data_IF_864715064795
#
_entry.id   IF_864715064795
#
_cell.length_a   1.000
_cell.length_b   1.000
_cell.length_c   1.000
_cell.angle_alpha   90.00
_cell.angle_beta   90.00
_cell.angle_gamma   90.00
#
_symmetry.space_group_name_H-M   'P 1'
#
loop_
_entity.id
_entity.type
_entity.pdbx_description
1 polymer ?
#
# COMPACT_ATOMS: atom_id res chain seq x y z
N UNK A 1 -35.58 -0.23 15.46
CA UNK A 1 -34.48 0.60 15.25
C UNK A 1 -33.18 0.01 14.60
N UNK A 2 -32.68 0.00 13.57
CA UNK A 2 -31.62 -0.59 13.86
C UNK A 2 -30.27 -0.17 14.00
N UNK A 3 -30.23 0.32 15.44
CA UNK A 3 -29.07 1.03 15.78
C UNK A 3 -27.91 0.40 15.95
N UNK A 4 -26.93 0.28 15.57
CA UNK A 4 -25.49 -0.26 16.15
C UNK A 4 -24.66 0.44 17.56
N UNK A 5 -24.73 -0.50 18.38
CA UNK A 5 -24.35 0.12 20.16
C UNK A 5 -23.18 -0.21 20.06
N UNK A 6 -22.08 0.48 19.90
CA UNK A 6 -20.69 0.53 20.96
C UNK A 6 -20.62 0.40 22.25
N UNK A 7 -20.31 -0.49 23.32
CA UNK A 7 -19.72 -0.15 25.14
C UNK A 7 -18.16 -0.31 24.74
N UNK A 8 -18.11 1.02 24.84
CA UNK A 8 -16.52 1.62 24.83
C UNK A 8 -15.48 1.16 25.67
N UNK A 9 -15.66 0.93 27.16
CA UNK A 9 -15.54 -0.09 28.24
C UNK A 9 -15.02 -2.01 27.46
N UNK A 10 -16.11 -1.93 26.74
CA UNK A 10 -15.68 -3.09 26.62
C UNK A 10 -14.96 -3.84 25.24
N UNK A 11 -15.14 -2.30 24.01
CA UNK A 11 -14.22 -2.39 22.90
C UNK A 11 -13.03 -1.95 23.44
N UNK A 12 -12.71 -1.21 24.55
CA UNK A 12 -10.82 -0.79 24.69
C UNK A 12 -10.97 -0.63 26.27
N UNK A 13 -10.66 -1.26 26.86
CA UNK A 13 -11.05 -1.61 28.57
C UNK A 13 -9.77 -0.67 29.38
N UNK A 14 -9.63 0.23 28.74
CA UNK A 14 -8.74 2.08 29.23
C UNK A 14 -9.47 2.87 30.08
N UNK A 15 -8.63 3.47 31.01
CA UNK A 15 -8.54 4.62 32.21
C UNK A 15 -8.98 6.07 30.63
N UNK A 16 -8.30 5.81 29.56
CA UNK A 16 -8.33 7.62 28.79
C UNK A 16 -10.02 7.49 28.09
N UNK A 17 -10.63 8.39 27.99
CA UNK A 17 -12.03 8.85 28.14
C UNK A 17 -11.99 9.03 26.57
N UNK A 18 -11.36 9.68 25.93
CA UNK A 18 -10.97 10.50 25.22
C UNK A 18 -10.71 9.15 23.44
N UNK A 19 -10.27 8.75 23.86
CA UNK A 19 -9.16 7.59 23.06
C UNK A 19 -10.23 6.57 23.18
N UNK A 20 -11.18 6.13 24.20
CA UNK A 20 -12.24 4.96 24.13
C UNK A 20 -13.40 5.99 23.29
N UNK A 21 -13.12 7.35 23.76
CA UNK A 21 -14.82 7.81 22.54
C UNK A 21 -14.68 7.53 21.54
N UNK A 22 -13.43 7.89 20.93
CA UNK A 22 -12.95 8.21 19.33
C UNK A 22 -13.10 6.46 18.58
N UNK A 23 -11.95 5.49 19.70
CA UNK A 23 -12.49 4.33 18.93
C UNK A 23 -13.61 3.88 19.17
N UNK A 24 -14.51 4.21 20.04
CA UNK A 24 -16.28 3.42 19.93
C UNK A 24 -16.93 4.41 19.05
N UNK A 25 -16.68 5.22 18.33
CA UNK A 25 -17.55 6.31 17.58
C UNK A 25 -17.08 5.82 16.39
N UNK A 26 -15.96 5.49 15.65
CA UNK A 26 -15.83 4.67 14.78
C UNK A 26 -15.87 3.59 14.46
N UNK A 27 -15.73 2.32 15.91
CA UNK A 27 -16.39 1.32 15.69
C UNK A 27 -18.37 0.98 15.24
N UNK A 28 -18.60 2.31 15.92
CA UNK A 28 -20.06 2.37 15.89
C UNK A 28 -20.48 2.57 14.17
N UNK A 29 -19.55 3.52 13.35
CA UNK A 29 -20.03 4.14 12.53
C UNK A 29 -19.64 2.97 11.13
N UNK A 30 -18.27 2.10 11.15
CA UNK A 30 -18.02 1.15 10.55
C UNK A 30 -18.81 -0.22 10.79
N UNK A 31 -19.22 -0.46 12.04
CA UNK A 31 -20.16 -1.75 11.77
C UNK A 31 -21.35 -2.08 10.99
N UNK A 32 -22.13 -1.23 11.09
CA UNK A 32 -23.14 -1.62 10.16
C UNK A 32 -22.89 -1.65 8.62
N UNK A 33 -21.75 -0.84 8.71
CA UNK A 33 -21.03 -1.00 7.05
C UNK A 33 -20.28 -2.76 6.92
N UNK A 34 -19.94 -3.24 7.68
CA UNK A 34 -19.10 -4.44 7.67
C UNK A 34 -19.86 -5.64 8.24
N UNK A 35 -20.59 -5.69 8.90
CA UNK A 35 -21.55 -6.45 8.72
C UNK A 35 -22.92 -6.70 7.83
N UNK A 36 -22.79 -5.84 6.92
CA UNK A 36 -23.76 -6.38 5.51
C UNK A 36 -22.65 -6.99 4.57
N UNK A 37 -21.70 -6.48 4.72
CA UNK A 37 -20.62 -6.95 3.98
C UNK A 37 -20.46 -8.59 4.39
N UNK A 38 -20.08 -8.71 5.28
CA UNK A 38 -19.79 -9.90 6.07
C UNK A 38 -21.09 -11.10 5.73
N UNK A 39 -22.20 -10.56 6.48
CA UNK A 39 -23.32 -11.06 5.83
C UNK A 39 -23.28 -11.51 4.01
N UNK A 40 -23.41 -10.19 3.63
CA UNK A 40 -23.16 -10.84 1.78
C UNK A 40 -22.21 -11.78 1.26
N UNK A 41 -20.82 -11.64 2.03
CA UNK A 41 -20.22 -12.82 2.05
C UNK A 41 -20.14 -14.18 2.73
N UNK A 42 -20.80 -14.28 3.75
CA UNK A 42 -21.02 -15.50 4.10
C UNK A 42 -21.96 -16.09 3.07
N UNK A 43 -23.45 -15.62 2.81
CA UNK A 43 -24.67 -15.96 1.66
C UNK A 43 -23.51 -15.81 0.58
N UNK A 44 -22.77 -15.73 -0.41
CA UNK A 44 -22.10 -15.82 -1.72
C UNK A 44 -21.14 -17.38 -1.64
N UNK A 45 -20.39 -16.93 -0.11
CA UNK A 45 -19.51 -18.36 0.24
C UNK A 45 -20.52 -19.88 0.09
N UNK A 46 -21.42 -19.36 0.55
CA UNK A 46 -22.58 -20.88 1.05
C UNK A 46 -22.99 -20.97 -0.13
N UNK A 47 -23.78 -20.52 -0.96
CA UNK A 47 -24.62 -20.40 -2.61
C UNK A 47 -23.08 -21.37 -3.42
N UNK A 48 -22.03 -21.09 -3.20
CA UNK A 48 -21.00 -21.98 -4.23
C UNK A 48 -20.15 -22.73 -3.44
N UNK A 49 -21.15 -23.58 -2.43
CA UNK A 49 -20.05 -24.57 -1.63
C UNK A 49 -19.23 -25.02 -1.02
N UNK A 50 -18.97 -23.74 -0.20
CA UNK A 50 -18.00 -23.34 0.71
C UNK A 50 -17.78 -23.83 1.52
N UNK A 51 -16.62 -24.79 1.96
CA UNK A 51 -16.97 -25.39 3.28
C UNK A 51 -15.89 -25.32 4.66
N UNK A 52 -14.63 -24.32 4.35
CA UNK A 52 -13.93 -24.03 5.14
C UNK A 52 -14.65 -23.14 6.15
N UNK A 53 -13.40 -22.71 6.94
CA UNK A 53 -13.44 -21.59 7.81
C UNK A 53 -13.50 -20.47 7.53
N UNK A 54 -14.22 -19.13 7.72
CA UNK A 54 -14.22 -17.73 6.87
C UNK A 54 -13.52 -16.74 7.83
N UNK A 55 -12.20 -16.42 8.16
CA UNK A 55 -11.66 -15.40 9.28
C UNK A 55 -11.18 -13.87 8.69
N UNK A 56 -11.61 -13.41 9.06
CA UNK A 56 -11.07 -12.14 8.86
C UNK A 56 -9.77 -11.53 9.60
N UNK A 57 -9.15 -10.94 8.67
CA UNK A 57 -7.81 -10.47 8.71
C UNK A 57 -8.41 -9.07 9.61
N UNK A 58 -7.52 -8.62 10.95
CA UNK A 58 -7.92 -7.11 11.61
C UNK A 58 -6.12 -6.89 11.28
N UNK A 59 -6.33 -5.32 12.03
CA UNK A 59 -5.55 -4.37 11.56
C UNK A 59 -4.09 -4.98 12.71
N UNK A 60 -4.12 -5.65 13.70
CA UNK A 60 -3.05 -6.18 14.56
C UNK A 60 -2.37 -7.34 13.59
N UNK A 61 -3.02 -8.09 12.68
CA UNK A 61 -2.38 -8.85 11.81
C UNK A 61 -2.80 -10.30 12.35
N UNK A 62 -3.71 -10.23 13.44
CA UNK A 62 -4.63 -11.41 14.04
C UNK A 62 -5.86 -11.76 13.13
N UNK A 63 -6.42 -12.52 13.16
CA UNK A 63 -7.90 -13.60 12.86
C UNK A 63 -8.78 -13.61 13.32
N UNK A 64 -10.28 -12.92 12.70
CA UNK A 64 -11.39 -13.26 14.00
C UNK A 64 -12.54 -13.83 12.85
N UNK A 65 -13.44 -14.41 13.98
CA UNK A 65 -14.55 -14.78 12.92
C UNK A 65 -15.68 -13.53 12.37
N UNK A 66 -16.51 -14.09 11.72
CA UNK A 66 -17.59 -12.75 11.07
C UNK A 66 -18.05 -12.36 12.25
N UNK A 67 -18.75 -13.35 13.38
CA UNK A 67 -19.60 -12.88 14.39
C UNK A 67 -18.81 -11.71 15.53
N UNK A 68 -17.34 -12.09 15.85
CA UNK A 68 -16.33 -11.15 16.58
C UNK A 68 -15.84 -9.96 15.73
N UNK A 69 -15.99 -9.83 14.38
CA UNK A 69 -14.97 -8.93 14.03
C UNK A 69 -16.52 -7.63 13.47
N UNK A 70 -17.84 -8.32 13.61
CA UNK A 70 -18.89 -7.29 13.42
C UNK A 70 -19.25 -6.75 14.70
N UNK A 71 -18.70 -7.04 16.11
CA UNK A 71 -19.12 -6.82 17.37
C UNK A 71 -18.00 -5.31 17.63
N UNK A 72 -16.29 -6.07 16.94
CA UNK A 72 -15.19 -4.99 16.64
C UNK A 72 -14.51 -4.82 15.09
N UNK A 73 -15.58 -3.88 14.68
CA UNK A 73 -15.25 -3.39 13.34
C UNK A 73 -14.07 -2.55 12.94
N UNK A 74 -13.82 -1.77 14.15
CA UNK A 74 -12.94 -1.11 14.07
C UNK A 74 -11.45 -1.81 14.16
N UNK A 75 -11.29 -3.09 14.30
CA UNK A 75 -9.98 -3.84 14.27
C UNK A 75 -9.62 -4.08 12.52
N UNK A 76 -10.89 -3.98 11.63
CA UNK A 76 -10.87 -4.47 10.61
C UNK A 76 -9.83 -2.77 9.55
N UNK A 77 -10.16 -1.97 9.98
CA UNK A 77 -9.78 -0.35 10.15
C UNK A 77 -7.91 -0.80 9.24
N UNK A 78 -7.68 -0.14 7.78
CA UNK A 78 -6.00 -1.04 7.76
C UNK A 78 -5.96 -2.39 7.92
N UNK A 79 -6.73 -3.36 7.86
CA UNK A 79 -6.22 -4.74 7.61
C UNK A 79 -5.63 -5.23 6.54
N UNK A 80 -6.20 -4.44 5.07
CA UNK A 80 -6.05 -5.09 3.99
C UNK A 80 -4.24 -5.31 4.11
N UNK A 81 -3.53 -3.66 4.38
CA UNK A 81 -1.90 -4.16 4.30
C UNK A 81 -1.57 -4.93 5.26
N UNK A 82 -2.15 -5.75 6.08
CA UNK A 82 -1.88 -6.42 7.35
C UNK A 82 -1.34 -7.73 7.20
N UNK A 83 -1.49 -8.26 6.15
CA UNK A 83 -0.99 -9.41 5.37
C UNK A 83 0.21 -9.29 5.20
N UNK A 84 0.83 -8.20 4.50
CA UNK A 84 2.04 -8.04 4.06
C UNK A 84 3.53 -8.37 4.51
N UNK A 85 3.45 -7.57 6.44
CA UNK A 85 4.40 -8.08 7.15
C UNK A 85 4.31 -9.70 7.63
N UNK A 86 3.43 -10.00 7.63
CA UNK A 86 2.84 -11.65 7.66
C UNK A 86 3.62 -12.39 6.39
N UNK A 87 3.53 -12.61 5.42
CA UNK A 87 4.00 -12.42 4.27
C UNK A 87 5.73 -13.08 3.97
N UNK A 88 6.00 -11.33 4.34
CA UNK A 88 7.31 -11.40 4.12
C UNK A 88 8.23 -12.17 4.96
N UNK A 89 7.59 -12.26 6.26
CA UNK A 89 7.88 -13.61 7.28
C UNK A 89 8.04 -15.11 6.39
N UNK A 90 6.81 -15.31 6.10
CA UNK A 90 6.90 -16.80 5.53
C UNK A 90 7.95 -16.87 4.35
N UNK A 91 8.30 -15.58 3.17
CA UNK A 91 9.16 -15.53 1.96
C UNK A 91 10.53 -15.27 2.41
N UNK A 92 10.89 -14.57 3.51
CA UNK A 92 11.99 -14.41 4.00
C UNK A 92 12.59 -15.62 4.93
N UNK A 93 11.79 -16.39 5.97
CA UNK A 93 11.95 -17.55 6.81
C UNK A 93 12.46 -18.69 5.73
N UNK A 94 12.32 -19.11 4.78
CA UNK A 94 12.36 -20.43 3.70
C UNK A 94 14.08 -19.85 3.46
N UNK A 95 14.42 -18.94 3.29
CA UNK A 95 16.17 -18.28 3.23
C UNK A 95 16.35 -18.09 4.45
N UNK A 96 15.90 -18.61 5.91
CA UNK A 96 16.88 -18.34 6.62
C UNK A 96 16.68 -17.08 7.21
N UNK A 97 15.76 -16.13 7.14
CA UNK A 97 15.96 -14.75 7.79
C UNK A 97 14.75 -14.59 8.44
N UNK A 98 14.54 -14.08 9.81
CA UNK A 98 13.87 -13.91 10.96
C UNK A 98 13.23 -12.79 10.73
N UNK A 99 14.22 -11.92 9.81
CA UNK A 99 13.89 -9.84 10.01
C UNK A 99 13.38 -9.90 8.21
N UNK A 100 12.89 -8.53 7.98
CA UNK A 100 12.17 -7.96 6.69
C UNK A 100 12.06 -6.72 6.58
N UNK A 101 12.35 -5.82 5.60
CA UNK A 101 11.34 -4.92 5.35
C UNK A 101 10.37 -5.27 4.47
N UNK A 102 9.00 -5.14 4.45
CA UNK A 102 8.34 -5.11 3.46
C UNK A 102 7.58 -4.05 2.69
N UNK A 103 7.99 -3.96 1.16
CA UNK A 103 7.10 -2.96 0.64
C UNK A 103 6.11 -3.62 -0.43
N UNK A 104 5.15 -2.67 -0.51
CA UNK A 104 3.76 -3.18 -1.52
C UNK A 104 3.51 -2.02 -2.26
N UNK A 105 3.93 -2.01 -3.35
CA UNK A 105 3.27 -0.88 -4.49
C UNK A 105 2.16 -1.35 -5.63
N UNK A 106 1.21 -0.25 -4.67
CA UNK A 106 0.27 -0.34 -5.54
C UNK A 106 -0.27 0.41 -6.38
N UNK A 107 -1.60 0.91 -7.32
CA UNK A 107 -1.63 2.22 -8.00
C UNK A 107 -1.27 3.33 -7.59
N UNK A 108 -1.70 3.29 -6.21
CA UNK A 108 -1.86 4.63 -5.65
C UNK A 108 -1.15 5.12 -4.40
N UNK A 109 -0.74 3.89 -3.66
CA UNK A 109 0.03 3.84 -2.63
C UNK A 109 1.27 2.78 -2.61
N UNK A 110 2.28 3.49 -1.36
CA UNK A 110 3.34 2.28 -1.20
C UNK A 110 3.15 1.99 0.50
N UNK A 111 2.98 0.86 1.21
CA UNK A 111 2.90 0.38 2.13
C UNK A 111 4.25 -0.35 2.57
N UNK A 112 4.75 0.49 3.38
CA UNK A 112 5.79 -0.37 3.87
C UNK A 112 5.89 -0.46 5.45
N UNK A 113 6.67 -1.50 5.46
CA UNK A 113 6.46 -2.43 7.34
C UNK A 113 7.74 -3.00 7.64
N UNK A 114 8.32 -3.03 8.91
CA UNK A 114 9.47 -3.56 9.54
C UNK A 114 8.90 -5.29 10.27
N UNK A 115 9.63 -5.88 10.30
CA UNK A 115 9.68 -7.39 10.80
C UNK A 115 10.58 -7.36 11.92
N UNK A 116 10.90 -7.84 12.79
CA UNK A 116 12.06 -8.02 13.88
C UNK A 116 11.54 -9.43 14.06
N UNK A 117 13.35 -10.46 13.79
CA UNK A 117 12.90 -10.72 15.19
C UNK A 117 11.91 -12.38 15.08
N UNK A 118 11.20 -12.26 13.76
CA UNK A 118 10.16 -13.46 13.87
C UNK A 118 8.96 -12.88 13.82
N UNK A 119 8.65 -10.82 14.50
CA UNK A 119 7.66 -10.41 15.19
C UNK A 119 7.35 -8.96 14.37
N UNK A 120 6.17 -8.77 13.41
CA UNK A 120 6.21 -7.51 12.79
C UNK A 120 5.76 -6.64 14.01
N UNK A 121 6.40 -5.48 13.80
CA UNK A 121 6.46 -4.06 14.38
C UNK A 121 4.98 -3.76 14.71
N UNK A 122 4.38 -3.62 15.78
CA UNK A 122 3.18 -3.17 16.58
C UNK A 122 3.56 -1.37 16.79
N UNK A 123 2.23 -0.91 16.64
CA UNK A 123 1.90 0.26 17.40
C UNK A 123 0.74 0.72 18.48
N UNK A 124 0.57 1.37 19.17
CA UNK A 124 -0.30 1.08 20.27
C UNK A 124 -1.52 1.89 19.84
N UNK A 125 -1.78 2.71 19.10
CA UNK A 125 -2.12 4.08 18.54
C UNK A 125 -2.25 4.25 17.08
N UNK A 126 -3.22 4.71 16.19
CA UNK A 126 -3.15 5.86 15.27
C UNK A 126 -3.99 7.06 14.77
N UNK A 127 -3.93 7.14 13.62
CA UNK A 127 -5.01 8.28 13.11
C UNK A 127 -5.63 7.78 12.05
N UNK A 128 -7.46 7.80 12.06
CA UNK A 128 -8.14 7.56 10.68
C UNK A 128 -8.52 8.78 10.72
N UNK A 129 -8.39 9.43 9.43
CA UNK A 129 -9.24 10.80 9.04
C UNK A 129 -9.72 11.75 10.30
N UNK A 130 -8.27 11.94 10.96
CA UNK A 130 -7.93 12.99 11.61
C UNK A 130 -8.71 12.20 13.42
N UNK A 131 -9.28 11.30 13.46
CA UNK A 131 -9.67 10.54 14.68
C UNK A 131 -8.83 9.49 15.45
N UNK A 132 -8.53 9.28 16.42
CA UNK A 132 -7.72 8.84 16.99
C UNK A 132 -8.55 7.80 17.57
N UNK A 133 -7.46 6.62 16.85
CA UNK A 133 -8.01 5.25 17.27
C UNK A 133 -6.42 3.98 17.89
N UNK A 134 -7.33 4.07 19.24
CA UNK A 134 -6.36 3.42 20.19
C UNK A 134 -6.24 1.85 20.55
N UNK A 135 -5.72 1.35 19.19
CA UNK A 135 -6.28 -0.03 19.42
C UNK A 135 -4.77 -0.63 18.85
N UNK A 136 -4.22 -1.58 19.42
CA UNK A 136 -2.94 -2.18 19.02
C UNK A 136 -3.20 -2.76 17.24
N UNK A 137 -2.41 -2.01 16.82
CA UNK A 137 -2.10 -1.90 14.78
C UNK A 137 -0.83 -2.92 14.23
N UNK A 138 -0.84 -3.02 13.30
CA UNK A 138 0.41 -3.36 12.39
C UNK A 138 1.18 -1.85 12.28
N UNK A 139 2.62 -1.51 12.56
CA UNK A 139 3.28 -0.97 12.28
C UNK A 139 3.46 -0.66 10.62
N UNK A 140 2.16 0.14 9.89
CA UNK A 140 2.07 -0.04 8.51
C UNK A 140 2.33 1.53 8.17
N UNK A 141 3.44 2.12 7.43
CA UNK A 141 3.65 3.21 6.91
C UNK A 141 3.13 3.39 5.83
N UNK A 142 2.57 4.00 5.17
CA UNK A 142 1.74 4.68 3.93
C UNK A 142 2.00 5.91 3.50
N UNK A 143 2.80 5.75 2.03
CA UNK A 143 3.46 7.06 1.30
C UNK A 143 2.50 7.29 0.12
N UNK A 144 1.92 8.25 0.13
CA UNK A 144 0.90 8.68 -1.52
C UNK A 144 2.11 8.34 -2.81
N UNK A 145 2.76 7.67 -3.06
CA UNK A 145 3.76 6.91 -4.06
C UNK A 145 3.37 5.92 -4.79
N UNK A 146 3.07 5.53 -6.12
CA UNK A 146 2.42 4.38 -6.64
C UNK A 146 2.04 4.85 -8.01
N UNK A 147 2.00 3.73 -8.78
CA UNK A 147 1.68 3.76 -10.09
C UNK A 147 1.31 4.98 -10.79
N UNK A 148 -0.07 5.40 -10.43
CA UNK A 148 -0.58 6.61 -10.35
C UNK A 148 0.00 7.64 -9.88
N UNK A 149 1.02 8.02 -9.72
CA UNK A 149 1.30 8.95 -8.96
C UNK A 149 1.67 10.33 -9.91
N UNK A 150 1.03 11.45 -9.67
CA UNK A 150 1.02 12.64 -11.04
C UNK A 150 2.72 13.01 -10.91
N UNK A 151 3.47 13.51 -12.18
CA UNK A 151 4.36 14.06 -11.90
C UNK A 151 4.09 15.85 -12.61
N UNK A 152 4.75 16.62 -11.60
CA UNK A 152 4.55 18.18 -11.79
C UNK A 152 5.92 18.57 -11.45
N UNK A 153 5.34 20.10 -11.86
CA UNK A 153 7.13 20.99 -11.85
C UNK A 153 6.59 22.05 -11.02
N UNK A 154 7.10 22.07 -9.52
CA UNK A 154 6.74 23.08 -8.76
C UNK A 154 7.00 24.26 -9.33
N UNK A 155 6.89 25.55 -8.61
CA UNK A 155 7.03 26.98 -8.31
C UNK A 155 8.51 27.41 -8.62
N UNK A 156 9.47 26.18 -8.00
CA UNK A 156 10.48 27.00 -8.09
C UNK A 156 11.22 25.78 -9.36
N UNK A 157 10.58 25.32 -10.04
CA UNK A 157 10.78 24.62 -11.34
C UNK A 157 11.74 23.02 -10.85
N UNK A 158 11.37 22.48 -9.87
CA UNK A 158 11.52 21.25 -9.88
C UNK A 158 10.60 20.75 -9.93
N UNK A 159 11.44 19.27 -10.78
CA UNK A 159 10.31 18.18 -10.53
C UNK A 159 10.13 17.25 -9.74
N UNK A 160 8.57 17.16 -9.67
CA UNK A 160 7.64 16.57 -8.25
C UNK A 160 7.06 15.50 -8.33
N UNK A 161 7.10 14.07 -7.90
CA UNK A 161 5.73 12.87 -8.01
C UNK A 161 4.75 12.90 -6.66
N UNK A 162 3.45 12.68 -7.18
CA UNK A 162 2.59 13.07 -6.21
C UNK A 162 2.26 13.81 -5.18
N UNK A 163 2.25 14.23 -4.29
CA UNK A 163 1.20 13.24 -3.51
C UNK A 163 -0.47 12.95 -4.08
N UNK A 164 -0.45 13.78 -5.44
CA UNK A 164 -1.72 13.35 -5.91
C UNK A 164 -1.46 12.16 -7.26
N UNK A 165 -2.91 11.06 -7.22
CA UNK A 165 -2.52 10.29 -8.09
C UNK A 165 -3.46 10.34 -8.81
N UNK A 166 -3.72 9.90 -10.44
CA UNK A 166 -4.90 10.07 -11.60
C UNK A 166 -5.47 8.46 -10.72
N UNK A 167 -5.10 7.80 -9.90
CA UNK A 167 -6.14 6.65 -9.75
C UNK A 167 -5.98 5.49 -10.72
N UNK A 168 -7.70 4.67 -10.53
CA UNK A 168 -7.44 4.11 -11.94
C UNK A 168 -8.90 4.84 -12.72
N UNK A 169 -9.43 5.87 -12.25
CA UNK A 169 -9.88 6.50 -13.64
C UNK A 169 -10.35 8.28 -12.99
N UNK A 170 -9.35 8.76 -14.20
CA UNK A 170 -9.41 8.71 -15.47
C UNK A 170 -7.76 8.36 -15.84
N UNK A 171 -6.89 7.53 -14.64
CA UNK A 171 -5.62 6.63 -14.43
C UNK A 171 -4.91 7.42 -15.23
N UNK A 172 -3.50 7.15 -15.17
CA UNK A 172 -2.21 7.22 -16.41
C UNK A 172 -3.42 7.39 -17.55
N UNK A 173 -2.19 8.36 -18.62
CA UNK A 173 -2.52 8.48 -19.72
C UNK A 173 -2.15 7.79 -20.69
N UNK A 174 -1.44 6.46 -20.36
CA UNK A 174 -1.50 5.33 -21.40
C UNK A 174 -2.33 4.03 -21.39
N UNK A 175 -3.27 4.88 -20.04
CA UNK A 175 -4.53 3.61 -19.68
C UNK A 175 -5.54 3.62 -21.25
N UNK A 176 -5.54 5.52 -21.85
CA UNK A 176 -6.32 5.60 -22.71
C UNK A 176 -7.86 5.51 -22.27
N UNK A 177 -8.13 6.23 -21.05
CA UNK A 177 -9.38 6.40 -20.43
C UNK A 177 -9.71 7.89 -19.95
N UNK A 178 -8.90 8.78 -20.92
CA UNK A 178 -9.14 10.43 -20.53
C UNK A 178 -8.31 10.64 -19.66
N UNK A 179 -7.41 10.16 -19.18
CA UNK A 179 -6.33 10.66 -18.20
C UNK A 179 -4.96 11.63 -19.27
N UNK A 180 -4.66 12.26 -18.70
CA UNK A 180 -3.67 13.45 -19.46
C UNK A 180 -2.74 13.60 -18.88
N UNK A 181 -2.49 13.57 -17.87
CA UNK A 181 -1.49 13.87 -16.62
C UNK A 181 -0.41 12.88 -16.56
N UNK A 182 1.05 13.25 -17.02
CA UNK A 182 2.19 12.11 -16.77
C UNK A 182 1.70 11.48 -15.09
N UNK A 183 1.95 9.99 -15.08
CA UNK A 183 2.30 9.04 -13.78
C UNK A 183 3.52 8.48 -13.81
N UNK A 184 3.41 7.45 -12.74
CA UNK A 184 4.67 6.98 -12.76
C UNK A 184 4.84 5.83 -13.59
N UNK A 185 3.27 5.34 -13.94
CA UNK A 185 3.11 4.46 -15.15
C UNK A 185 3.16 4.62 -16.32
N UNK A 186 2.92 5.94 -16.82
CA UNK A 186 3.69 6.49 -17.83
C UNK A 186 5.52 6.60 -18.09
N UNK A 187 6.24 7.00 -16.81
CA UNK A 187 7.34 6.75 -16.95
C UNK A 187 7.73 5.23 -17.03
N UNK A 188 7.08 4.78 -16.31
CA UNK A 188 7.42 3.23 -16.49
C UNK A 188 7.40 2.66 -17.67
N UNK A 189 6.78 2.69 -18.72
CA UNK A 189 5.82 2.73 -19.86
C UNK A 189 6.96 3.24 -20.77
N UNK A 190 7.15 4.57 -20.67
CA UNK A 190 8.21 5.54 -21.49
C UNK A 190 9.67 4.50 -21.51
N UNK A 191 9.96 4.17 -20.43
CA UNK A 191 11.43 3.80 -20.57
C UNK A 191 11.49 1.94 -20.33
N UNK A 192 10.82 1.45 -20.67
CA UNK A 192 10.51 0.15 -20.64
C UNK A 192 10.50 -0.82 -19.96
N UNK A 193 10.26 -0.34 -18.54
CA UNK A 193 9.93 -1.63 -17.47
C UNK A 193 8.75 -2.32 -17.78
N UNK A 194 7.59 -1.50 -18.60
CA UNK A 194 6.18 -2.40 -19.24
C UNK A 194 5.96 -2.68 -20.14
N UNK A 195 5.35 -3.92 -20.75
CA UNK A 195 5.25 -4.21 -21.73
C UNK A 195 3.93 -3.86 -21.84
N UNK A 196 3.56 -3.03 -23.27
CA UNK A 196 2.49 -2.17 -23.90
C UNK A 196 1.32 -3.54 -23.94
N UNK A 197 1.84 -4.49 -24.60
CA UNK A 197 0.61 -5.27 -25.03
C UNK A 197 0.19 -6.57 -24.07
N UNK A 198 1.00 -6.62 -22.99
CA UNK A 198 0.95 -7.59 -22.26
C UNK A 198 0.91 -6.99 -20.85
N UNK A 199 -0.15 -5.62 -20.31
CA UNK A 199 -0.04 -5.17 -19.04
C UNK A 199 -1.54 -5.94 -18.40
N UNK A 200 -1.87 -6.48 -17.13
CA UNK A 200 -2.77 -6.90 -16.80
C UNK A 200 -2.73 -9.00 -17.02
N UNK A 201 -1.66 -8.95 -17.65
CA UNK A 201 -1.97 -10.43 -18.35
C UNK A 201 -2.45 -10.68 -19.79
N UNK A 202 -2.21 -9.44 -20.36
CA UNK A 202 -2.42 -9.21 -21.72
C UNK A 202 -3.72 -8.53 -21.72
N UNK A 203 -5.02 -8.14 -21.03
CA UNK A 203 -6.74 -7.87 -21.03
C UNK A 203 -6.57 -6.56 -20.86
N UNK A 204 -5.52 -5.90 -20.69
CA UNK A 204 -5.56 -4.44 -21.51
C UNK A 204 -4.12 -4.15 -22.48
N UNK A 205 -3.99 -3.19 -22.72
CA UNK A 205 -3.33 -2.90 -23.79
C UNK A 205 -2.49 -1.19 -23.10
N UNK A 206 -1.44 -1.07 -23.01
CA UNK A 206 -1.02 0.46 -22.91
C UNK A 206 -0.22 1.19 -23.95
N UNK A 207 -1.10 2.52 -24.11
CA UNK A 207 -0.72 3.71 -25.15
C UNK A 207 0.42 4.55 -24.96
N UNK A 208 1.60 3.80 -25.86
CA UNK A 208 2.80 4.38 -25.04
C UNK A 208 3.30 6.06 -25.61
N UNK A 209 2.29 6.46 -26.67
CA UNK A 209 2.07 7.82 -27.34
C UNK A 209 1.47 8.54 -26.34
N UNK A 210 0.29 8.39 -26.18
CA UNK A 210 -0.29 9.01 -24.87
C UNK A 210 0.63 9.53 -23.67
N UNK A 211 1.54 8.67 -23.45
CA UNK A 211 2.40 8.42 -22.00
C UNK A 211 3.29 9.72 -22.50
N UNK A 212 3.89 9.12 -23.59
CA UNK A 212 5.15 10.03 -24.52
C UNK A 212 4.70 11.93 -24.32
N UNK A 213 3.09 11.67 -24.96
CA UNK A 213 2.63 13.13 -25.13
C UNK A 213 2.55 13.80 -23.73
N UNK A 214 2.00 13.46 -22.37
CA UNK A 214 1.61 13.59 -21.07
C UNK A 214 3.22 13.97 -20.77
N UNK A 215 4.07 13.62 -20.75
CA UNK A 215 5.22 13.75 -20.06
C UNK A 215 6.01 14.17 -20.96
N UNK A 216 5.69 14.82 -21.92
CA UNK A 216 6.62 15.67 -23.13
C UNK A 216 5.82 17.57 -22.72
N UNK A 217 4.16 17.09 -23.00
CA UNK A 217 3.80 18.70 -22.31
C UNK A 217 3.42 19.03 -21.03
N UNK A 218 3.80 18.17 -20.28
CA UNK A 218 3.72 18.83 -18.28
C UNK A 218 5.40 18.88 -18.14
N UNK A 219 6.37 18.08 -18.65
CA UNK A 219 7.30 17.79 -17.88
C UNK A 219 8.82 18.29 -18.96
N UNK A 220 8.66 17.29 -19.77
CA UNK A 220 9.77 17.76 -20.66
C UNK A 220 10.10 19.11 -21.67
N UNK A 221 8.97 19.72 -22.04
CA UNK A 221 8.77 20.91 -22.46
C UNK A 221 9.07 22.06 -21.44
N UNK A 222 8.79 22.38 -20.16
CA UNK A 222 9.03 23.18 -19.06
C UNK A 222 10.60 22.85 -18.52
N UNK A 223 11.05 21.79 -18.34
CA UNK A 223 12.16 22.10 -17.92
C UNK A 223 13.15 21.98 -19.39
N UNK A 224 12.73 21.81 -20.71
CA UNK A 224 14.07 21.96 -21.54
C UNK A 224 14.71 20.55 -22.16
N UNK A 225 14.59 19.54 -21.86
CA UNK A 225 14.86 18.48 -21.91
C UNK A 225 13.72 17.12 -22.79
N UNK A 226 14.93 16.06 -23.35
CA UNK A 226 14.04 14.96 -23.63
C UNK A 226 13.06 14.58 -23.11
N UNK A 227 11.66 13.62 -23.59
CA UNK A 227 11.26 12.77 -22.76
C UNK A 227 11.80 12.08 -22.40
N UNK A 228 12.72 11.37 -22.73
CA UNK A 228 13.23 10.37 -22.01
C UNK A 228 13.89 10.04 -20.43
N UNK A 229 14.67 11.91 -20.59
CA UNK A 229 15.11 12.37 -19.43
C UNK A 229 13.96 12.67 -18.72
N UNK A 230 13.13 13.12 -18.83
CA UNK A 230 12.23 13.76 -18.12
C UNK A 230 11.33 12.54 -17.58
N UNK A 231 10.87 11.38 -18.16
CA UNK A 231 10.37 10.10 -17.62
C UNK A 231 11.47 9.84 -16.71
N UNK A 232 12.80 9.01 -17.03
CA UNK A 232 14.10 8.80 -16.25
C UNK A 232 13.91 9.67 -14.82
N UNK A 233 13.69 11.23 -14.86
CA UNK A 233 13.74 12.06 -13.74
C UNK A 233 12.43 11.75 -12.54
N UNK A 234 11.18 11.66 -13.63
CA UNK A 234 10.21 10.70 -12.82
C UNK A 234 10.57 9.64 -12.05
N UNK A 235 10.73 8.63 -12.84
CA UNK A 235 11.64 7.60 -11.86
C UNK A 235 12.45 7.61 -11.11
N UNK A 236 13.37 8.26 -11.24
CA UNK A 236 14.17 8.72 -10.05
C UNK A 236 13.49 9.75 -8.90
N UNK A 237 12.93 10.54 -8.91
CA UNK A 237 12.27 11.18 -7.67
C UNK A 237 11.27 10.05 -7.01
N UNK A 238 10.39 9.57 -7.74
CA UNK A 238 9.62 8.78 -7.22
C UNK A 238 10.09 7.31 -6.32
N UNK A 239 11.58 6.99 -6.37
CA UNK A 239 11.98 5.84 -6.42
C UNK A 239 12.89 6.69 -4.69
N UNK A 240 13.30 8.07 -5.01
CA UNK A 240 13.67 8.51 -3.76
C UNK A 240 12.61 9.45 -2.75
N UNK A 241 11.79 9.10 -2.82
CA UNK A 241 10.65 9.50 -2.19
C UNK A 241 10.48 8.07 -1.22
N UNK A 242 10.29 6.98 -2.11
CA UNK A 242 9.87 5.56 -1.18
C UNK A 242 11.14 5.55 -0.51
N UNK A 243 12.33 5.70 -0.79
CA UNK A 243 13.58 5.38 -0.05
C UNK A 243 13.74 6.16 1.43
N UNK A 244 12.91 7.40 1.10
CA UNK A 244 12.98 8.78 2.38
C UNK A 244 12.17 7.68 3.20
N UNK A 245 10.80 7.62 2.77
CA UNK A 245 9.61 6.77 3.83
C UNK A 245 10.09 5.84 4.42
N UNK A 246 10.88 4.79 3.79
CA UNK A 246 11.76 3.65 4.61
C UNK A 246 13.11 3.83 5.18
N UNK A 247 13.34 5.02 5.48
CA UNK A 247 13.87 6.00 6.43
C UNK A 247 13.68 6.12 6.96
N UNK A 248 12.65 6.55 7.25
CA UNK A 248 11.44 7.16 8.51
C UNK A 248 11.31 6.18 9.01
N UNK A 249 10.87 4.73 8.87
CA UNK A 249 10.41 3.87 9.62
C UNK A 249 11.59 2.72 10.14
N UNK A 250 12.62 2.98 9.71
CA UNK A 250 14.18 2.28 9.93
C UNK A 250 15.59 3.13 10.59
N UNK A 251 16.06 4.05 10.01
CA UNK A 251 17.16 5.06 10.53
C UNK A 251 16.63 5.58 11.79
N UNK A 252 15.33 6.60 11.12
CA UNK A 252 14.65 7.32 12.07
C UNK A 252 14.55 6.57 13.58
N UNK A 253 14.38 5.30 13.73
CA UNK A 253 14.03 4.86 14.79
C UNK A 253 15.26 3.49 15.32
N UNK A 254 16.42 3.69 14.91
CA UNK A 254 17.79 3.26 14.99
C UNK A 254 17.57 1.84 14.72
N UNK A 255 16.96 1.49 13.67
CA UNK A 255 17.17 0.39 12.75
C UNK A 255 17.95 0.48 11.69
N UNK A 256 18.92 0.03 11.41
CA UNK A 256 19.67 -0.56 10.48
C UNK A 256 19.41 -0.75 9.29
N UNK A 257 18.59 -0.91 8.12
CA UNK A 257 18.07 -0.97 6.89
C UNK A 257 19.39 -2.71 6.48
N UNK A 258 20.30 -1.88 5.96
CA UNK A 258 21.43 -2.81 5.29
C UNK A 258 21.27 -4.37 6.31
N UNK A 259 20.52 -4.52 7.72
CA UNK A 259 20.85 -5.34 7.79
C UNK A 259 19.30 -6.38 7.50
N UNK A 260 18.64 -6.19 7.05
CA UNK A 260 16.99 -6.81 6.53
C UNK A 260 17.31 -6.96 4.90
N UNK A 261 16.73 -8.26 4.58
CA UNK A 261 16.29 -8.20 3.21
C UNK A 261 15.02 -7.17 3.24
N UNK A 262 14.75 -6.80 1.37
CA UNK A 262 13.75 -6.08 1.60
C UNK A 262 12.74 -7.52 0.67
N UNK A 263 11.88 -7.17 1.18
CA UNK A 263 10.81 -7.98 0.02
C UNK A 263 9.55 -6.71 -0.44
N UNK A 264 9.59 -7.42 -1.75
CA UNK A 264 8.78 -6.03 -2.82
C UNK A 264 7.43 -6.48 -3.50
N UNK A 265 6.79 -6.28 -3.05
CA UNK A 265 5.52 -6.53 -3.57
C UNK A 265 4.75 -5.24 -4.11
N UNK A 266 3.49 -6.02 -4.48
CA UNK A 266 2.18 -5.36 -5.17
C UNK A 266 2.84 -5.17 -6.87
N UNK A 267 1.68 -4.98 -7.30
CA UNK A 267 1.82 -4.58 -9.38
C UNK A 267 2.52 -3.56 -9.97
N UNK A 268 3.05 -2.98 -8.95
CA UNK A 268 4.26 -1.64 -9.62
C UNK A 268 5.80 -2.16 -8.55
N UNK A 269 5.56 -2.16 -7.77
CA UNK A 269 6.67 -2.74 -6.72
C UNK A 269 7.82 -3.12 -7.00
N UNK A 270 7.81 -4.63 -7.74
CA UNK A 270 9.12 -5.00 -8.98
C UNK A 270 9.76 -4.72 -9.42
N UNK A 271 9.32 -3.21 -10.02
CA UNK A 271 9.84 -2.24 -10.79
C UNK A 271 10.97 -1.12 -10.63
N UNK A 272 10.75 -1.03 -9.21
CA UNK A 272 11.41 0.08 -8.18
C UNK A 272 12.56 -0.61 -6.66
N UNK A 273 11.82 -1.93 -6.66
CA UNK A 273 12.45 -2.84 -5.87
C UNK A 273 14.05 -2.59 -5.43
N UNK A 274 14.81 -2.67 -6.56
CA UNK A 274 16.23 -2.08 -7.09
C UNK A 274 16.83 -0.95 -6.99
N UNK A 275 16.15 -0.23 -7.26
CA UNK A 275 16.43 1.49 -7.27
C UNK A 275 16.83 1.83 -5.26
N UNK A 276 15.25 1.45 -5.12
CA UNK A 276 15.08 1.37 -3.68
C UNK A 276 16.03 0.66 -3.08
N UNK A 277 16.58 -0.40 -3.09
CA UNK A 277 17.83 -1.46 -2.77
C UNK A 277 18.82 -0.78 -2.43
N UNK A 278 19.45 0.22 -3.52
CA UNK A 278 20.31 0.49 -4.42
C UNK A 278 20.57 2.16 -3.08
N UNK A 279 19.51 2.60 -3.30
CA UNK A 279 19.19 3.76 -2.37
C UNK A 279 19.75 3.69 -0.81
N UNK A 280 19.23 2.67 -0.42
CA UNK A 280 19.20 2.42 1.10
C UNK A 280 20.64 1.11 1.53
N UNK A 281 21.13 0.86 0.16
CA UNK A 281 22.42 -0.09 0.67
C UNK A 281 21.82 -1.69 1.22
N UNK A 282 20.33 -2.05 0.82
CA UNK A 282 20.00 -3.34 0.86
C UNK A 282 20.99 -4.52 0.03
N UNK A 283 21.26 -5.35 0.85
CA UNK A 283 22.01 -6.71 0.37
C UNK A 283 21.34 -7.70 -0.39
N UNK A 284 20.26 -7.46 -0.29
CA UNK A 284 19.07 -8.30 -0.36
C UNK A 284 17.75 -8.14 -1.01
N UNK A 285 17.18 -8.50 -2.21
CA UNK A 285 15.99 -8.09 -2.66
C UNK A 285 15.48 -9.60 -2.64
N UNK A 286 13.70 -9.91 -2.40
CA UNK A 286 13.04 -10.84 -2.41
C UNK A 286 11.70 -10.42 -3.04
N UNK A 287 11.78 -10.87 -4.39
CA UNK A 287 9.88 -10.60 -5.31
C UNK A 287 9.67 -11.98 -5.38
N UNK A 288 8.41 -12.12 -4.39
CA UNK A 288 7.76 -13.23 -4.53
C UNK A 288 7.09 -13.29 -6.00
N UNK A 289 7.08 -14.62 -5.89
CA UNK A 289 5.97 -15.44 -7.58
C UNK A 289 4.99 -14.30 -7.91
N UNK A 290 4.25 -14.12 -6.49
CA UNK A 290 2.85 -14.14 -5.86
C UNK A 290 2.60 -12.31 -5.71
N UNK A 291 3.66 -11.81 -6.26
CA UNK A 291 4.00 -10.28 -5.19
C UNK A 291 2.94 -9.15 -5.58
N UNK A 292 1.82 -9.69 -6.77
CA UNK A 292 1.16 -8.83 -6.88
C UNK A 292 -0.44 -9.05 -6.50
N UNK A 293 -0.39 -10.03 -5.38
CA UNK A 293 -1.31 -10.59 -4.40
C UNK A 293 -0.62 -10.46 -3.12
N UNK A 294 -0.06 -10.37 -2.97
CA UNK A 294 1.46 -10.56 -1.68
C UNK A 294 0.44 -10.90 -0.64
N UNK A 295 -0.18 -9.29 0.01
CA UNK A 295 -1.08 -9.43 1.38
C UNK A 295 -2.26 -10.37 1.54
N UNK A 296 -2.67 -10.95 0.34
CA UNK A 296 -3.77 -12.21 0.19
C UNK A 296 -2.80 -13.32 0.51
N UNK A 297 -1.42 -13.24 0.82
CA UNK A 297 -0.76 -14.92 1.12
C UNK A 297 -0.18 -14.88 2.45
N UNK A 298 -0.66 -14.17 2.96
CA UNK A 298 -0.11 -13.56 4.69
C UNK A 298 -1.55 -13.63 5.45
#
# INVERSE_FOLDING_TARGET
PNTSLTVSSELLPQARFYERLSTAALNSYVGPILKRYLDSLQANLARIGFKGVLLIMQSNGGVATPESTAKTAVMTLLSGPAGGPVAGLVFTGVQGYDQCITVDMGGTSFDASVVQRGVPLLRSEGWIARQRLALPMLDIHTIGAGGGSIGWIDDGGLLRMGPQSAGAQPGPACYGRGGELPTCTDANLVLGYLEPDYFLGGRMKLDREAARRAIETHIAKPLGISVEQAAAGMFHVVNVNMAAGLREITVSRGIDPREYPLVVAGGAGPIHGAMIALELELPVIVVPRESSIFCASG
#
